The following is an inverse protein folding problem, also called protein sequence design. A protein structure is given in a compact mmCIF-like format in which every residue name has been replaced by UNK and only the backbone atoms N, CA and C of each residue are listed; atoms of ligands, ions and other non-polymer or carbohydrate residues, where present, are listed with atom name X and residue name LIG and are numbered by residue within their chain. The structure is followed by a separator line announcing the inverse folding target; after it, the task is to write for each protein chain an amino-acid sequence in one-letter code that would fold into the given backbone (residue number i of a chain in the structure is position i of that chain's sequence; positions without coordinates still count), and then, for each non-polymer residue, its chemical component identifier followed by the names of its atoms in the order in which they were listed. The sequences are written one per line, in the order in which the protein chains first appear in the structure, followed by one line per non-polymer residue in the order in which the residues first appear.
data_IF_637284085206
#
_entry.id   IF_637284085206
#
_cell.length_a   1.000
_cell.length_b   1.000
_cell.length_c   1.000
_cell.angle_alpha   90.00
_cell.angle_beta   90.00
_cell.angle_gamma   90.00
#
_symmetry.space_group_name_H-M   'P 1'
#
loop_
_entity.id
_entity.type
_entity.pdbx_description
1 polymer ?
#
# COMPACT_ATOMS: atom_id res chain seq x y z
N UNK A 1 -34.29 5.96 -14.14
CA UNK A 1 -33.52 4.78 -14.62
C UNK A 1 -32.06 5.68 -15.04
N UNK A 2 -31.68 6.87 -15.14
CA UNK A 2 -30.82 7.42 -15.27
C UNK A 2 -30.28 7.65 -14.15
N UNK A 3 -30.73 7.80 -12.89
CA UNK A 3 -30.10 8.34 -11.42
C UNK A 3 -28.86 7.04 -10.97
N UNK A 4 -29.60 5.78 -11.31
CA UNK A 4 -28.40 4.48 -10.72
C UNK A 4 -27.42 4.34 -11.83
N UNK A 5 -27.62 4.51 -13.33
CA UNK A 5 -26.44 4.44 -13.93
C UNK A 5 -25.25 6.01 -13.72
N UNK A 6 -25.52 7.00 -12.93
CA UNK A 6 -24.54 7.98 -12.82
C UNK A 6 -24.22 7.61 -11.03
N UNK A 7 -24.93 7.01 -10.30
CA UNK A 7 -24.14 6.51 -9.57
C UNK A 7 -23.05 5.60 -9.76
N UNK A 8 -23.75 4.38 -10.34
CA UNK A 8 -22.25 3.06 -10.61
C UNK A 8 -21.04 4.03 -11.17
N UNK A 9 -21.48 5.23 -12.42
CA UNK A 9 -20.07 5.66 -13.22
C UNK A 9 -19.33 6.82 -11.73
N UNK A 10 -20.47 7.38 -10.90
CA UNK A 10 -19.27 8.02 -10.11
C UNK A 10 -18.61 6.98 -8.97
N UNK A 11 -19.37 6.41 -8.21
CA UNK A 11 -18.97 4.67 -7.83
C UNK A 11 -17.38 4.44 -8.59
N UNK A 12 -17.33 4.37 -9.91
CA UNK A 12 -16.41 3.64 -10.32
C UNK A 12 -15.18 4.91 -10.74
N UNK A 13 -15.66 6.33 -10.94
CA UNK A 13 -15.09 7.00 -11.37
C UNK A 13 -14.24 7.49 -9.82
N UNK A 14 -14.91 7.82 -8.56
CA UNK A 14 -14.02 7.63 -7.57
C UNK A 14 -13.08 6.42 -7.11
N UNK A 15 -13.55 5.56 -7.53
CA UNK A 15 -12.54 4.36 -7.71
C UNK A 15 -11.45 4.43 -8.15
N UNK A 16 -11.46 4.95 -8.96
CA UNK A 16 -10.42 5.02 -10.68
C UNK A 16 -9.76 6.51 -10.23
N UNK A 17 -9.98 7.04 -9.81
CA UNK A 17 -9.35 9.02 -9.20
C UNK A 17 -9.02 8.74 -7.82
N UNK A 18 -9.35 7.75 -7.03
CA UNK A 18 -8.34 7.88 -5.66
C UNK A 18 -7.39 6.93 -5.75
N UNK A 19 -7.44 5.88 -6.96
CA UNK A 19 -6.34 4.71 -7.25
C UNK A 19 -4.57 5.55 -7.62
N UNK A 20 -5.15 6.94 -8.14
CA UNK A 20 -4.14 7.51 -9.24
C UNK A 20 -3.26 8.03 -8.32
N UNK A 21 -3.90 8.57 -7.31
CA UNK A 21 -3.09 9.54 -6.27
C UNK A 21 -1.94 9.02 -5.14
N UNK A 22 -2.41 7.56 -4.43
CA UNK A 22 -2.07 6.73 -3.85
C UNK A 22 -0.79 5.70 -3.70
N UNK A 23 -1.04 5.68 -5.53
CA UNK A 23 -0.63 4.00 -6.14
C UNK A 23 0.89 3.73 -6.06
N UNK A 24 1.92 4.92 -4.80
CA UNK A 24 3.09 4.84 -4.60
C UNK A 24 3.64 4.17 -3.14
N UNK A 25 2.58 3.66 -2.26
CA UNK A 25 2.94 3.69 -0.92
C UNK A 25 2.71 2.13 -0.67
N UNK A 26 4.36 1.46 -0.74
CA UNK A 26 4.58 -0.07 -0.73
C UNK A 26 4.92 -0.76 0.56
N UNK A 27 4.41 -1.17 1.20
CA UNK A 27 5.27 -1.70 1.97
C UNK A 27 6.68 -2.56 2.54
N UNK A 28 6.90 -2.55 1.11
CA UNK A 28 7.76 -3.67 0.41
C UNK A 28 9.18 -2.51 0.11
N UNK A 29 8.75 -1.23 -0.23
CA UNK A 29 9.77 -0.16 -0.83
C UNK A 29 10.79 -0.04 0.18
N UNK A 30 10.59 -0.21 1.47
CA UNK A 30 11.09 0.05 2.99
C UNK A 30 11.62 -1.20 3.27
N UNK A 31 12.03 -1.82 3.03
CA UNK A 31 13.02 -3.42 3.40
C UNK A 31 14.11 -3.12 3.35
N UNK A 32 14.44 -2.74 2.43
CA UNK A 32 16.26 -2.08 2.42
C UNK A 32 16.12 -0.76 3.39
N UNK A 33 15.86 0.06 3.73
CA UNK A 33 15.73 1.23 4.63
C UNK A 33 15.62 0.59 5.99
N UNK A 34 14.85 -0.45 5.83
CA UNK A 34 15.13 -0.93 7.52
C UNK A 34 15.90 -1.99 7.94
N UNK A 35 16.54 -2.71 6.87
CA UNK A 35 17.27 -3.08 6.92
C UNK A 35 18.69 -2.34 7.29
N UNK A 36 18.66 -1.16 6.62
CA UNK A 36 19.97 -0.23 6.50
C UNK A 36 20.01 0.27 8.57
N UNK A 37 19.02 0.56 8.64
CA UNK A 37 18.87 1.02 9.98
C UNK A 37 19.10 0.20 10.92
N UNK A 38 18.24 -0.76 11.05
CA UNK A 38 18.25 -2.05 11.50
C UNK A 38 20.20 -2.23 12.65
N UNK A 39 21.03 -2.13 11.27
CA UNK A 39 22.10 -2.56 11.30
C UNK A 39 22.28 -1.27 11.98
N UNK A 40 22.47 -0.54 11.80
CA UNK A 40 23.15 0.79 12.63
C UNK A 40 23.20 0.67 14.12
N UNK A 41 21.55 0.52 14.29
CA UNK A 41 20.97 0.13 15.64
C UNK A 41 21.82 -1.30 16.15
N UNK A 42 22.01 -1.78 15.92
CA UNK A 42 22.61 -3.41 16.16
C UNK A 42 24.11 -3.25 16.30
N UNK A 43 24.85 -2.48 15.64
CA UNK A 43 26.22 -1.81 15.60
C UNK A 43 26.16 -1.30 17.00
N UNK A 44 25.68 -0.41 17.22
CA UNK A 44 25.70 0.73 18.70
C UNK A 44 25.46 0.24 19.67
N UNK A 45 24.04 -0.74 19.51
CA UNK A 45 24.15 -1.68 20.71
C UNK A 45 25.32 -2.89 21.30
N UNK A 46 26.11 -3.02 20.11
CA UNK A 46 27.26 -4.18 20.38
C UNK A 46 28.24 -2.73 20.75
N UNK A 47 28.24 -2.00 20.28
CA UNK A 47 29.52 -0.78 20.99
C UNK A 47 28.74 -0.62 22.79
N UNK A 48 27.69 -0.11 22.85
CA UNK A 48 27.26 -0.23 24.01
C UNK A 48 27.54 -1.17 25.12
N UNK A 49 27.03 -2.41 24.41
CA UNK A 49 27.33 -3.44 25.17
C UNK A 49 29.01 -3.94 25.48
N UNK A 50 29.98 -3.39 24.79
CA UNK A 50 31.73 -3.66 25.08
C UNK A 50 31.81 -2.41 26.20
N UNK A 51 30.90 -1.32 25.88
CA UNK A 51 31.29 -0.50 26.84
C UNK A 51 31.05 -0.94 28.55
N UNK A 52 30.01 -1.49 28.79
CA UNK A 52 29.37 -1.77 30.07
C UNK A 52 29.86 -3.55 30.36
N UNK A 53 30.41 -3.28 29.57
CA UNK A 53 31.18 -5.23 29.94
C UNK A 53 32.04 -5.15 31.41
N UNK A 54 31.68 -6.51 32.02
CA UNK A 54 32.25 -5.99 33.57
C UNK A 54 33.80 -6.03 33.33
N UNK A 55 34.32 -6.19 32.55
CA UNK A 55 36.45 -5.80 31.86
C UNK A 55 36.56 -5.30 30.49
N UNK A 56 36.23 -4.20 30.22
CA UNK A 56 35.62 -3.31 29.35
C UNK A 56 37.47 -3.44 28.55
N UNK A 57 37.66 -3.65 27.33
CA UNK A 57 39.16 -3.76 26.61
C UNK A 57 38.96 -2.98 26.04
N UNK A 58 40.18 -1.60 25.99
CA UNK A 58 39.82 -0.27 24.82
C UNK A 58 40.35 -0.77 23.67
N UNK A 59 40.93 -1.74 23.10
CA UNK A 59 41.10 -2.13 22.16
C UNK A 59 39.60 -2.21 21.46
N UNK A 60 38.85 -2.82 22.15
CA UNK A 60 37.98 -3.61 21.55
C UNK A 60 36.46 -2.58 21.72
N UNK A 61 36.35 -1.63 22.51
CA UNK A 61 35.46 -0.28 22.77
C UNK A 61 35.95 0.38 21.58
N UNK A 62 37.19 0.95 21.06
CA UNK A 62 38.03 1.12 19.58
C UNK A 62 37.33 0.87 18.67
N UNK A 63 37.20 -0.65 18.43
CA UNK A 63 36.95 -1.28 17.14
C UNK A 63 35.53 -1.39 17.21
N UNK A 64 34.62 -1.48 18.10
CA UNK A 64 33.29 -1.56 18.37
C UNK A 64 32.57 0.32 17.90
N UNK A 65 32.70 1.25 18.27
CA UNK A 65 32.85 2.32 18.15
C UNK A 65 33.30 2.72 16.27
N UNK A 66 34.33 2.54 16.06
CA UNK A 66 34.36 2.58 14.73
C UNK A 66 33.79 1.23 14.07
N UNK A 67 32.72 0.05 14.14
CA UNK A 67 32.19 -0.43 13.55
C UNK A 67 30.64 0.30 13.21
N UNK A 68 30.16 0.59 14.69
CA UNK A 68 29.18 1.56 14.93
C UNK A 68 29.06 2.61 14.25
N UNK A 69 30.33 3.77 13.89
CA UNK A 69 30.48 4.75 13.02
C UNK A 69 30.27 4.08 11.45
N UNK A 70 30.90 3.48 11.07
CA UNK A 70 30.68 2.64 9.32
C UNK A 70 29.10 2.48 9.41
N UNK A 71 28.97 1.68 10.38
CA UNK A 71 26.85 1.61 10.22
C UNK A 71 25.77 2.69 10.01
N UNK A 72 26.27 3.53 10.94
CA UNK A 72 25.43 4.89 10.75
C UNK A 72 26.18 6.38 9.61
N UNK A 73 27.38 5.53 9.14
CA UNK A 73 27.48 5.98 7.63
C UNK A 73 27.33 5.62 6.01
N UNK A 74 26.87 4.20 6.71
CA UNK A 74 25.98 3.51 5.71
C UNK A 74 24.80 4.45 5.42
N UNK A 75 24.07 4.58 6.79
CA UNK A 75 22.67 5.44 6.80
C UNK A 75 22.57 6.64 6.23
N UNK A 76 23.89 7.26 6.51
CA UNK A 76 23.53 8.33 6.59
C UNK A 76 24.01 8.91 4.49
N UNK A 77 25.05 8.02 3.74
CA UNK A 77 24.81 7.80 2.52
C UNK A 77 23.77 7.02 1.71
N UNK A 78 22.63 6.52 2.54
CA UNK A 78 21.77 5.25 2.23
C UNK A 78 21.09 6.65 1.12
N UNK A 79 20.27 5.99 0.07
CA UNK A 79 19.27 6.63 -0.54
C UNK A 79 18.08 6.03 -0.20
N UNK A 80 17.65 6.94 0.98
CA UNK A 80 15.96 6.44 0.83
C UNK A 80 14.90 6.13 -0.39
N UNK A 81 13.82 5.26 -0.04
CA UNK A 81 12.33 5.14 -1.23
C UNK A 81 12.19 6.48 -1.23
N UNK A 82 12.16 7.30 -2.97
CA UNK A 82 11.28 8.25 -2.69
C UNK A 82 9.77 7.41 -3.21
N UNK A 83 9.41 6.69 -3.71
CA UNK A 83 7.94 6.16 -3.26
C UNK A 83 6.96 6.50 -2.62
N UNK A 84 7.23 7.08 -1.24
CA UNK A 84 6.80 7.49 -0.19
C UNK A 84 6.24 8.43 0.10
N UNK A 85 6.87 9.47 -0.96
CA UNK A 85 6.12 10.86 -1.27
C UNK A 85 7.12 11.83 -0.55
N UNK A 86 6.39 13.07 -0.65
CA UNK A 86 7.87 13.94 -0.16
C UNK A 86 7.63 13.96 1.35
N UNK A 87 7.21 13.82 1.94
CA UNK A 87 6.73 13.41 3.72
C UNK A 87 7.60 12.37 4.16
N UNK A 88 8.08 11.27 3.57
CA UNK A 88 8.66 10.37 3.86
C UNK A 88 10.09 10.92 3.59
N UNK A 89 10.18 11.59 2.39
CA UNK A 89 11.58 12.07 1.91
C UNK A 89 12.18 13.13 3.25
N UNK A 90 11.62 14.06 3.67
CA UNK A 90 11.61 14.59 4.87
C UNK A 90 12.17 14.01 5.79
N UNK A 91 11.48 13.31 6.34
CA UNK A 91 11.75 12.26 7.61
C UNK A 91 13.14 11.59 7.10
N UNK A 92 13.17 11.12 5.95
CA UNK A 92 14.52 10.10 6.05
C UNK A 92 15.72 11.19 5.38
N UNK A 93 15.59 12.53 5.33
CA UNK A 93 16.34 13.04 5.15
C UNK A 93 16.90 13.63 6.60
N UNK A 94 16.25 14.05 7.45
CA UNK A 94 16.08 14.49 9.09
C UNK A 94 17.05 12.81 9.51
N UNK A 95 16.29 11.82 9.04
CA UNK A 95 17.43 10.58 9.60
C UNK A 95 18.96 10.58 8.98
N UNK A 96 19.33 10.82 8.33
CA UNK A 96 20.19 10.86 7.28
C UNK A 96 21.01 11.89 7.77
N UNK A 97 20.76 13.31 8.41
CA UNK A 97 21.86 14.30 9.33
C UNK A 97 22.00 13.74 10.47
N UNK A 98 20.92 13.28 11.39
CA UNK A 98 21.06 12.77 13.06
C UNK A 98 22.16 11.41 12.46
N UNK A 99 22.41 10.38 11.84
CA UNK A 99 23.13 9.56 12.05
C UNK A 99 24.43 9.92 11.24
N UNK A 100 24.66 11.09 10.86
CA UNK A 100 26.16 11.47 10.30
C UNK A 100 26.70 12.45 11.47
N UNK A 101 25.65 13.42 12.23
CA UNK A 101 25.84 13.22 13.78
C UNK A 101 26.34 12.49 14.22
N UNK A 102 25.99 11.45 14.93
CA UNK A 102 25.89 10.06 15.68
C UNK A 102 27.34 9.24 14.94
N UNK A 103 27.72 8.86 13.98
CA UNK A 103 28.85 8.54 13.30
C UNK A 103 30.21 9.73 13.34
N UNK A 104 29.96 11.20 13.41
CA UNK A 104 30.90 12.20 13.64
C UNK A 104 31.40 11.78 15.45
N UNK A 105 30.35 11.97 15.84
CA UNK A 105 30.81 11.63 17.58
C UNK A 105 31.62 9.92 17.78
N UNK A 106 30.92 9.24 16.95
CA UNK A 106 31.75 7.81 17.45
C UNK A 106 32.80 7.86 17.04
N UNK A 107 33.26 8.73 15.81
CA UNK A 107 34.31 8.51 15.11
C UNK A 107 35.39 9.13 16.54
N UNK A 108 35.04 10.16 17.32
CA UNK A 108 35.63 10.82 17.81
C UNK A 108 36.53 9.68 19.69
N UNK A 109 35.53 8.65 19.70
CA UNK A 109 35.88 7.19 20.60
C UNK A 109 37.48 7.22 20.95
N UNK A 110 38.00 6.63 20.19
CA UNK A 110 39.59 7.01 20.34
C UNK A 110 40.50 7.62 21.24
N UNK A 111 39.81 8.94 21.18
CA UNK A 111 40.62 10.33 21.29
C UNK A 111 39.82 10.92 22.96
N UNK A 112 38.59 10.33 22.70
CA UNK A 112 37.70 10.25 23.89
C UNK A 112 38.18 9.59 25.33
N UNK A 113 38.26 7.98 24.86
CA UNK A 113 39.02 7.11 25.72
C UNK A 113 40.34 6.81 26.34
N UNK A 114 41.00 7.99 25.01
CA UNK A 114 42.42 8.20 25.28
C UNK A 114 42.90 8.73 26.55
N UNK A 115 42.06 9.94 26.55
CA UNK A 115 42.56 10.79 27.87
C UNK A 115 42.38 9.65 29.53
N UNK A 116 43.38 10.26 30.18
CA UNK A 116 42.62 9.77 32.08
C UNK A 116 41.40 10.63 32.48
N UNK A 117 41.00 11.65 31.94
CA UNK A 117 39.83 12.43 31.92
C UNK A 117 38.52 12.38 32.33
N UNK A 118 38.33 11.10 33.41
CA UNK A 118 37.00 10.56 33.84
C UNK A 118 35.52 11.68 33.16
N UNK A 119 35.70 12.73 33.43
CA UNK A 119 35.05 13.65 33.35
C UNK A 119 34.77 13.77 31.58
N UNK A 120 35.77 14.47 31.39
CA UNK A 120 35.16 14.33 29.67
C UNK A 120 35.03 13.11 28.57
N UNK A 121 35.20 11.53 29.56
CA UNK A 121 34.62 10.88 28.79
C UNK A 121 33.58 10.69 29.13
N UNK A 122 32.93 11.14 30.33
CA UNK A 122 31.55 11.01 31.00
C UNK A 122 30.96 12.00 29.70
N UNK A 123 31.25 13.37 29.57
CA UNK A 123 30.61 14.23 28.78
C UNK A 123 30.31 13.71 27.29
N UNK A 124 31.56 12.95 26.96
CA UNK A 124 31.62 12.23 26.02
C UNK A 124 30.39 11.28 25.61
N UNK A 125 30.04 11.11 26.22
CA UNK A 125 28.96 9.44 26.16
C UNK A 125 27.69 10.15 26.63
N UNK A 126 27.41 11.38 26.86
CA UNK A 126 26.06 11.90 27.44
C UNK A 126 25.82 12.70 25.82
N UNK A 127 27.16 13.26 25.00
CA UNK A 127 26.73 13.71 23.99
C UNK A 127 25.85 12.59 22.86
N UNK A 128 26.86 11.68 23.36
CA UNK A 128 26.79 10.16 21.99
C UNK A 128 25.56 9.45 22.24
N UNK A 129 24.75 9.39 23.76
CA UNK A 129 23.66 9.27 23.78
C UNK A 129 22.67 10.23 23.42
N UNK A 130 22.46 11.39 23.80
CA UNK A 130 21.69 12.68 23.13
C UNK A 130 21.64 12.35 21.51
N UNK A 131 22.79 12.21 20.89
CA UNK A 131 22.91 11.97 19.32
C UNK A 131 22.32 10.83 18.80
N UNK A 132 22.22 10.02 19.25
CA UNK A 132 21.39 8.49 18.95
C UNK A 132 19.78 8.81 19.93
N UNK A 133 19.69 9.30 20.90
CA UNK A 133 18.59 9.23 21.43
C UNK A 133 17.83 10.58 19.59
N UNK A 134 18.40 11.18 19.34
CA UNK A 134 17.93 11.98 18.16
C UNK A 134 17.61 11.06 17.07
N UNK A 135 18.82 10.79 16.81
CA UNK A 135 18.17 9.69 15.49
C UNK A 135 17.18 8.80 15.95
N UNK A 136 16.88 7.91 16.78
CA UNK A 136 16.06 6.99 17.27
C UNK A 136 14.41 7.88 17.68
N UNK A 137 14.59 8.93 17.20
CA UNK A 137 13.20 9.77 17.84
C UNK A 137 13.24 10.36 16.14
N UNK A 138 14.12 10.66 15.39
CA UNK A 138 14.05 10.66 13.77
C UNK A 138 13.47 9.38 13.16
N UNK A 139 14.03 8.27 13.41
CA UNK A 139 13.51 6.66 12.79
C UNK A 139 12.16 6.39 13.30
N UNK A 140 11.72 6.92 14.68
CA UNK A 140 10.59 6.42 14.93
C UNK A 140 9.56 7.56 14.18
N UNK A 141 10.17 8.52 13.66
CA UNK A 141 9.30 9.59 13.03
C UNK A 141 9.07 9.37 11.79
N UNK A 142 10.08 8.41 11.01
CA UNK A 142 9.98 7.87 9.87
C UNK A 142 9.00 6.34 9.49
N UNK A 143 9.06 6.12 10.73
CA UNK A 143 8.67 4.62 10.61
C UNK A 143 6.58 5.03 10.64
N UNK A 144 6.83 5.75 11.81
CA UNK A 144 5.22 6.18 11.82
C UNK A 144 4.33 6.42 10.63
N UNK A 145 5.51 7.62 9.41
CA UNK A 145 4.87 7.67 8.24
C UNK A 145 4.56 6.68 7.27
N UNK A 146 5.90 5.79 7.51
CA UNK A 146 5.50 4.38 6.81
C UNK A 146 4.42 3.53 7.10
N UNK A 147 3.90 3.84 8.23
CA UNK A 147 2.39 3.10 8.89
C UNK A 147 1.25 3.55 9.00
N UNK A 148 1.51 4.86 8.91
CA UNK A 148 0.19 5.73 7.87
C UNK A 148 0.06 5.61 6.82
N UNK A 149 0.93 5.68 6.18
CA UNK A 149 0.79 5.22 4.71
C UNK A 149 0.34 3.47 4.07
N UNK A 150 0.92 2.88 5.16
CA UNK A 150 0.31 1.05 4.59
C UNK A 150 -1.00 1.47 5.41
N UNK A 151 -1.73 1.92 6.47
CA UNK A 151 -3.00 2.38 6.91
C UNK A 151 -3.71 2.31 5.69
N UNK A 152 -3.17 3.49 5.35
CA UNK A 152 -3.69 4.09 4.19
C UNK A 152 -4.17 3.29 3.15
N UNK A 153 -3.13 2.84 2.93
CA UNK A 153 -3.18 1.58 1.05
C UNK A 153 -4.39 0.76 1.99
N UNK A 154 -4.01 0.24 3.26
CA UNK A 154 -4.91 -1.14 3.15
C UNK A 154 -6.52 -0.81 3.88
N UNK A 155 -7.11 0.22 3.78
CA UNK A 155 -8.36 0.61 3.72
C UNK A 155 -8.71 1.15 2.53
N UNK A 156 -7.65 1.57 1.82
CA UNK A 156 -8.25 1.78 0.18
C UNK A 156 -8.56 0.39 -0.27
N UNK A 157 -7.61 -0.57 -0.03
CA UNK A 157 -7.83 -1.90 -0.87
C UNK A 157 -9.35 -2.60 -0.22
N UNK A 158 -9.28 -2.61 1.27
CA UNK A 158 -10.35 -2.82 1.72
C UNK A 158 -11.85 -2.21 1.38
N UNK A 159 -11.95 -0.94 0.96
CA UNK A 159 -12.87 -0.42 0.46
C UNK A 159 -13.39 -0.93 -0.95
N UNK A 160 -12.08 -1.30 -1.66
CA UNK A 160 -12.42 -1.60 -3.10
C UNK A 160 -13.36 -3.11 -3.08
N UNK A 161 -12.58 -3.73 -2.03
CA UNK A 161 -12.95 -5.51 -1.90
C UNK A 161 -14.64 -5.31 -1.70
N UNK A 162 -14.85 -4.00 -0.60
CA UNK A 162 -16.03 -3.67 0.08
C UNK A 162 -17.15 -3.52 -0.80
N UNK A 163 -16.57 -2.36 -1.91
CA UNK A 163 -17.20 -1.98 -3.00
C UNK A 163 -17.58 -2.67 -4.05
N UNK A 164 -16.53 -3.84 -4.26
CA UNK A 164 -16.89 -4.63 -5.93
C UNK A 164 -17.53 -5.93 -4.86
N UNK A 165 -17.55 -6.15 -3.79
CA UNK A 165 -18.44 -6.88 -3.13
C UNK A 165 -19.86 -6.64 -3.30
N UNK A 166 -20.35 -5.34 -2.51
CA UNK A 166 -21.55 -4.54 -2.82
C UNK A 166 -22.21 -4.64 -4.46
N UNK A 167 -21.84 -4.70 -4.77
CA UNK A 167 -21.80 -4.72 -6.23
C UNK A 167 -22.32 -6.08 -7.46
N UNK A 168 -21.18 -7.03 -6.90
CA UNK A 168 -21.89 -8.44 -7.17
C UNK A 168 -22.88 -8.70 -6.00
N UNK A 169 -23.02 -7.83 -5.15
CA UNK A 169 -24.59 -8.76 -4.62
C UNK A 169 -25.73 -8.28 -4.84
N UNK A 170 -25.42 -7.13 -5.35
CA UNK A 170 -26.66 -6.12 -6.17
C UNK A 170 -26.92 -6.86 -7.30
N UNK A 171 -26.31 -7.15 -7.88
CA UNK A 171 -25.87 -7.91 -9.20
C UNK A 171 -27.18 -8.98 -9.21
N UNK A 172 -26.54 -9.62 -8.10
CA UNK A 172 -27.27 -10.83 -7.95
C UNK A 172 -28.48 -10.87 -7.78
N UNK A 173 -29.07 -9.81 -6.87
CA UNK A 173 -30.09 -9.59 -5.80
C UNK A 173 -30.92 -9.31 -7.00
N UNK A 174 -30.87 -8.22 -8.10
CA UNK A 174 -31.15 -7.26 -9.21
C UNK A 174 -31.64 -8.75 -9.97
N UNK A 175 -30.84 -9.57 -10.24
CA UNK A 175 -30.91 -10.77 -11.55
C UNK A 175 -32.15 -11.92 -10.76
N UNK A 176 -32.31 -11.88 -9.59
CA UNK A 176 -33.38 -12.95 -8.80
C UNK A 176 -34.30 -12.04 -8.82
N UNK A 177 -34.65 -10.81 -8.39
CA UNK A 177 -35.86 -10.05 -8.56
C UNK A 177 -36.47 -9.98 -10.12
N UNK A 178 -35.23 -9.81 -11.31
CA UNK A 178 -36.26 -10.32 -12.52
C UNK A 178 -36.29 -11.17 -12.82
N UNK A 179 -36.01 -12.13 -12.33
CA UNK A 179 -36.74 -13.99 -12.26
C UNK A 179 -37.81 -13.99 -11.58
N UNK A 180 -38.38 -13.05 -10.83
CA UNK A 180 -39.91 -13.41 -10.43
C UNK A 180 -40.75 -12.68 -11.40
N UNK A 181 -40.81 -11.46 -11.64
CA UNK A 181 -41.17 -10.70 -12.46
C UNK A 181 -41.69 -10.85 -14.19
N UNK A 182 -40.84 -11.70 -15.10
CA UNK A 182 -41.10 -11.35 -16.21
C UNK A 182 -40.94 -13.03 -17.08
N UNK A 183 -41.77 -13.09 -17.98
CA UNK A 183 -41.68 -14.30 -18.73
C UNK A 183 -40.74 -13.99 -19.43
N UNK A 184 -39.23 -14.45 -19.61
CA UNK A 184 -38.49 -13.62 -20.49
C UNK A 184 -37.99 -14.64 -21.30
N UNK A 185 -37.34 -14.54 -22.20
CA UNK A 185 -36.58 -15.55 -23.46
C UNK A 185 -35.76 -16.16 -22.90
N UNK A 186 -34.68 -17.40 -23.04
CA UNK A 186 -33.90 -18.27 -22.81
C UNK A 186 -32.32 -17.37 -22.93
N UNK A 187 -32.67 -16.36 -23.80
CA UNK A 187 -31.57 -15.41 -24.16
C UNK A 187 -31.27 -14.33 -23.28
N UNK A 188 -32.37 -13.64 -22.91
CA UNK A 188 -32.12 -12.93 -21.67
C UNK A 188 -31.87 -13.35 -20.35
N UNK A 189 -32.43 -14.52 -19.85
CA UNK A 189 -31.82 -15.25 -18.73
C UNK A 189 -30.49 -15.13 -18.97
N UNK A 190 -29.86 -15.85 -20.21
CA UNK A 190 -28.51 -16.56 -20.31
C UNK A 190 -27.76 -14.90 -19.63
N UNK A 191 -28.24 -14.13 -20.58
CA UNK A 191 -27.79 -12.15 -20.35
C UNK A 191 -27.40 -11.87 -19.38
N UNK A 192 -28.61 -12.64 -18.01
CA UNK A 192 -28.80 -11.57 -16.96
C UNK A 192 -27.76 -12.61 -15.78
N UNK A 193 -27.50 -13.75 -16.15
CA UNK A 193 -26.64 -14.81 -15.37
C UNK A 193 -25.23 -13.88 -15.92
N UNK A 194 -24.60 -13.82 -16.81
CA UNK A 194 -23.40 -13.35 -17.63
C UNK A 194 -23.53 -11.87 -16.61
N UNK A 195 -24.57 -11.08 -16.83
CA UNK A 195 -23.78 -9.73 -15.86
C UNK A 195 -23.60 -10.00 -14.18
N UNK A 196 -24.54 -11.06 -13.44
CA UNK A 196 -23.88 -11.50 -12.18
C UNK A 196 -22.19 -11.96 -12.17
N UNK A 197 -22.46 -13.04 -13.62
CA UNK A 197 -20.74 -13.47 -12.90
C UNK A 197 -19.81 -12.34 -13.86
N UNK A 198 -20.18 -11.70 -14.61
CA UNK A 198 -19.24 -9.94 -14.86
C UNK A 198 -18.58 -9.32 -13.29
N UNK A 199 -20.16 -9.10 -13.04
CA UNK A 199 -20.27 -8.52 -11.43
C UNK A 199 -19.10 -9.02 -10.27
N UNK A 200 -18.94 -10.59 -10.50
CA UNK A 200 -17.49 -11.31 -10.06
C UNK A 200 -15.78 -10.83 -10.05
N UNK A 201 -16.64 -10.74 -11.59
CA UNK A 201 -14.85 -10.11 -12.13
C UNK A 201 -14.08 -9.30 -11.08
N UNK A 202 -14.37 -7.66 -11.29
CA UNK A 202 -13.85 -6.68 -10.41
C UNK A 202 -13.88 -7.16 -8.89
N UNK A 203 -14.67 -8.24 -8.54
CA UNK A 203 -14.07 -8.36 -7.14
C UNK A 203 -13.01 -9.74 -6.80
N UNK A 204 -12.76 -10.34 -7.77
CA UNK A 204 -11.92 -10.91 -7.70
C UNK A 204 -10.35 -10.30 -7.99
N UNK A 205 -10.75 -8.83 -8.98
CA UNK A 205 -8.92 -8.08 -9.06
C UNK A 205 -8.85 -7.28 -7.49
N UNK A 206 -10.16 -6.76 -7.13
CA UNK A 206 -9.89 -6.12 -5.49
C UNK A 206 -9.41 -7.30 -4.51
N UNK A 207 -9.94 -8.33 -4.48
CA UNK A 207 -9.86 -9.36 -3.14
C UNK A 207 -8.21 -9.77 -3.77
N UNK A 208 -7.73 -9.90 -5.00
CA UNK A 208 -6.22 -10.09 -5.27
C UNK A 208 -5.33 -9.18 -4.96
N UNK A 209 -5.72 -7.71 -5.21
CA UNK A 209 -5.05 -7.01 -4.98
C UNK A 209 -4.68 -6.66 -3.16
N UNK A 210 -5.79 -7.01 -2.83
CA UNK A 210 -5.68 -7.37 -1.26
C UNK A 210 -4.80 -8.28 -0.81
N UNK A 211 -4.87 -8.86 -1.13
CA UNK A 211 -3.75 -10.55 -0.26
C UNK A 211 -2.50 -10.01 -0.77
N UNK A 212 -2.10 -9.23 -2.34
CA UNK A 212 -0.65 -9.35 -2.97
C UNK A 212 -0.20 -8.66 -1.74
N UNK A 213 -0.98 -7.51 -0.99
CA UNK A 213 -0.73 -6.35 -0.13
C UNK A 213 0.06 -6.83 1.48
N UNK A 214 -1.62 -7.79 1.39
CA UNK A 214 -0.85 -8.39 2.90
C UNK A 214 0.01 -9.49 3.18
N UNK A 215 0.01 -10.05 2.04
CA UNK A 215 1.71 -10.65 1.90
C UNK A 215 2.41 -10.05 1.54
N UNK A 216 2.41 -9.04 1.50
CA UNK A 216 4.13 -7.91 1.25
C UNK A 216 4.80 -8.49 -0.05
N UNK A 217 4.19 -9.44 -0.92
CA UNK A 217 4.73 -9.48 -2.29
C UNK A 217 4.31 -8.36 -3.08
N UNK A 218 4.36 -7.18 -2.75
CA UNK A 218 3.29 -5.95 -3.68
C UNK A 218 4.61 -5.59 -4.36
N UNK A 219 5.08 -6.21 -5.45
CA UNK A 219 6.21 -5.58 -6.31
C UNK A 219 4.99 -4.59 -7.64
N UNK A 220 5.46 -4.06 -8.16
CA UNK A 220 5.21 -2.36 -9.13
C UNK A 220 4.76 -3.70 -10.40
N UNK A 221 5.59 -5.24 -10.72
CA UNK A 221 4.40 -5.96 -11.57
C UNK A 221 3.41 -6.24 -10.88
N UNK A 222 3.67 -7.05 -10.12
CA UNK A 222 2.42 -8.13 -9.76
C UNK A 222 1.17 -6.97 -9.49
N UNK A 223 1.58 -5.46 -8.55
CA UNK A 223 0.40 -4.63 -8.68
C UNK A 223 -0.62 -4.29 -9.74
N UNK A 224 0.70 -3.86 -10.88
CA UNK A 224 0.60 -3.86 -12.48
C UNK A 224 -1.05 -4.53 -12.80
N UNK A 225 -0.54 -5.99 -12.64
CA UNK A 225 -1.10 -6.97 -13.04
C UNK A 225 -2.88 -7.18 -12.47
N UNK A 226 -2.36 -6.92 -10.76
CA UNK A 226 -3.66 -6.87 -10.14
C UNK A 226 -4.63 -5.69 -10.48
N UNK A 227 -4.24 -4.39 -10.81
CA UNK A 227 -4.94 -3.36 -11.59
C UNK A 227 -5.72 -3.81 -12.73
N UNK A 228 -4.79 -4.45 -13.75
CA UNK A 228 -5.53 -4.72 -15.09
C UNK A 228 -6.72 -5.96 -14.66
N UNK A 229 -6.37 -6.81 -13.75
CA UNK A 229 -7.69 -7.71 -14.24
C UNK A 229 -8.80 -7.06 -13.14
N UNK A 230 -8.78 -5.81 -12.61
CA UNK A 230 -9.94 -5.22 -11.60
C UNK A 230 -10.09 -4.00 -13.18
N UNK A 231 -9.55 -3.63 -13.43
CA UNK A 231 -10.21 -2.88 -14.54
C UNK A 231 -10.36 -3.27 -15.75
N UNK A 232 -10.24 -4.76 -16.59
CA UNK A 232 -10.43 -5.89 -17.01
C UNK A 232 -11.56 -6.28 -17.03
N UNK A 233 -11.38 -6.00 -15.71
CA UNK A 233 -13.23 -6.96 -14.75
C UNK A 233 -14.21 -5.57 -14.66
N UNK A 234 -14.21 -4.15 -14.75
CA UNK A 234 -14.98 -3.61 -14.65
C UNK A 234 -15.60 -3.32 -16.06
N UNK A 235 -14.16 -3.59 -17.51
CA UNK A 235 -14.75 -3.04 -18.56
C UNK A 235 -15.99 -4.28 -19.16
N UNK A 236 -15.65 -5.38 -18.38
CA UNK A 236 -16.14 -6.83 -18.82
C UNK A 236 -17.82 -6.50 -18.49
N UNK A 237 -17.81 -6.23 -16.80
CA UNK A 237 -19.28 -5.69 -16.29
C UNK A 237 -19.99 -4.74 -17.45
N UNK A 238 -19.09 -4.02 -17.72
CA UNK A 238 -19.98 -2.48 -18.53
C UNK A 238 -20.51 -3.26 -19.99
N UNK A 239 -19.86 -3.95 -20.14
CA UNK A 239 -19.98 -4.65 -21.44
C UNK A 239 -21.08 -5.54 -21.81
N UNK A 240 -21.65 -6.81 -20.65
CA UNK A 240 -22.73 -7.43 -20.34
C UNK A 240 -23.35 -6.71 -19.78
N UNK A 241 -23.63 -5.41 -18.78
CA UNK A 241 -24.97 -4.44 -18.67
C UNK A 241 -25.46 -4.20 -20.06
N UNK A 242 -24.54 -3.86 -20.96
CA UNK A 242 -24.97 -3.02 -21.93
C UNK A 242 -25.61 -4.20 -23.41
N UNK A 243 -24.84 -5.15 -23.43
CA UNK A 243 -25.22 -6.46 -24.08
C UNK A 243 -26.87 -6.72 -23.57
N UNK A 244 -27.03 -6.77 -22.07
CA UNK A 244 -27.92 -7.23 -21.59
C UNK A 244 -29.51 -5.83 -22.02
N UNK A 245 -29.07 -4.85 -21.80
CA UNK A 245 -29.67 -3.72 -22.14
C UNK A 245 -30.16 -3.52 -23.98
N UNK A 246 -29.25 -4.64 -24.71
CA UNK A 246 -29.82 -4.28 -26.06
C UNK A 246 -30.57 -5.36 -26.22
N UNK A 247 -30.28 -6.38 -25.70
CA UNK A 247 -31.23 -7.89 -26.09
C UNK A 247 -32.51 -7.84 -25.46
N UNK A 248 -32.49 -6.82 -24.27
CA UNK A 248 -34.24 -6.69 -23.28
C UNK A 248 -34.73 -5.22 -24.69
N UNK A 249 -33.96 -4.48 -24.98
CA UNK A 249 -34.62 -3.49 -25.81
C UNK A 249 -35.17 -4.14 -27.25
N UNK A 250 -34.51 -4.88 -27.96
CA UNK A 250 -34.42 -5.33 -29.12
C UNK A 250 -35.81 -6.60 -28.58
N UNK A 251 -36.44 -7.38 -27.32
CA UNK A 251 -37.51 -7.67 -27.10
C UNK A 251 -38.56 -7.43 -27.23
N UNK A 252 -38.01 -6.12 -26.41
CA UNK A 252 -40.20 -5.45 -26.26
C UNK A 252 -39.97 -4.22 -27.54
N UNK A 253 -39.22 -4.23 -28.21
CA UNK A 253 -39.64 -3.90 -29.52
C UNK A 253 -40.50 -5.03 -30.77
N UNK A 254 -39.69 -6.10 -30.61
CA UNK A 254 -39.91 -7.33 -31.45
C UNK A 254 -41.63 -7.71 -30.95
N UNK A 255 -41.86 -7.48 -29.75
CA UNK A 255 -43.35 -7.85 -29.10
C UNK A 255 -44.26 -6.94 -29.29
N UNK A 256 -43.79 -5.58 -29.36
CA UNK A 256 -44.82 -4.42 -29.72
C UNK A 256 -45.32 -4.22 -31.31
N UNK A 257 -43.93 -4.27 -31.99
CA UNK A 257 -44.27 -4.87 -33.46
C UNK A 257 -45.44 -6.29 -33.75
N UNK A 258 -45.38 -7.17 -33.24
CA UNK A 258 -46.27 -8.43 -33.06
C UNK A 258 -47.63 -8.19 -32.55
N UNK A 259 -47.89 -7.56 -31.56
CA UNK A 259 -49.03 -6.86 -30.92
C UNK A 259 -49.78 -5.79 -31.85
N UNK A 260 -48.79 -5.06 -32.77
CA UNK A 260 -49.25 -4.31 -33.81
C UNK A 260 -50.26 -4.71 -34.60
N UNK A 261 -49.29 -5.92 -35.42
CA UNK A 261 -49.92 -6.71 -36.38
C UNK A 261 -51.45 -7.67 -36.48
N UNK A 262 -51.10 -7.60 -35.00
CA UNK A 262 -52.87 -8.27 -34.73
C UNK A 262 -53.84 -7.51 -34.41
N UNK A 263 -53.65 -5.91 -34.27
CA UNK A 263 -54.32 -5.10 -33.98
C UNK A 263 -54.84 -4.95 -35.76
N UNK A 264 -54.25 -5.33 -36.68
CA UNK A 264 -54.28 -4.85 -37.92
C UNK A 264 -54.76 -6.00 -38.68
N UNK A 265 -55.51 -6.97 -38.05
CA UNK A 265 -55.79 -8.01 -38.69
C UNK A 265 -57.50 -8.00 -38.53
N UNK A 266 -58.25 -7.47 -37.59
CA UNK A 266 -59.55 -7.19 -37.27
C UNK A 266 -60.14 -5.88 -38.30
#
# INVERSE_FOLDING_TARGET
MRRWLLAGTLIILATLGVGSAHAHATPLANQADIAVLKQASTAYQAFTRELYATQPKKDSIDERAKQAATAFAVVAGHSFSTQLGDEYSRHAAAVKEKALAVKTLLGRAPQAFASKDTQAAAVYLTDVETAVGQYDSAVGVLNTTVDDANQATNRLYLFMVIGAGLVAALAAVWARRQYTRTFASKRVVRARWAVVAAAAAPLVGAVSLYVIFIQGSDTRVVRGVGYAVLTGGVAVLIYAVMAYWRLRRAETLAAAITAGDEIYQW
#
